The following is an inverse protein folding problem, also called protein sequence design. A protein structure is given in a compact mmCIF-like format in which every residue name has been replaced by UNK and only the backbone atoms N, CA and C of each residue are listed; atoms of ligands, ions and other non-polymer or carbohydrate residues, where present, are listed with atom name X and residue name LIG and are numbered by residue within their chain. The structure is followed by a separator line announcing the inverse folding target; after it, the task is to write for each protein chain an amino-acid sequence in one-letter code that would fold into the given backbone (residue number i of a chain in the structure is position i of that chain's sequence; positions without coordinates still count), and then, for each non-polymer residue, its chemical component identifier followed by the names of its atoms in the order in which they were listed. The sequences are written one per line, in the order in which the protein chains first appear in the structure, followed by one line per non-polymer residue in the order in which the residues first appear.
data_IF_875395609358
#
_entry.id   IF_875395609358
#
_cell.length_a   1.000
_cell.length_b   1.000
_cell.length_c   1.000
_cell.angle_alpha   90.00
_cell.angle_beta   90.00
_cell.angle_gamma   90.00
#
_symmetry.space_group_name_H-M   'P 1'
#
loop_
_entity.id
_entity.type
_entity.pdbx_description
1 polymer ?
2 non-polymer ?
3 non-polymer ?
4 non-polymer ?
5 water ?
#
# COMPACT_ATOMS: atom_id res chain seq x y z
N UNK A 2 -18.21 -17.81 10.34
CA UNK A 2 -18.00 -16.40 10.70
C UNK A 2 -16.88 -15.77 9.86
N UNK A 3 -17.07 -14.50 9.48
CA UNK A 3 -15.99 -13.68 8.90
C UNK A 3 -15.33 -14.36 7.69
N UNK A 4 -16.13 -15.00 6.84
CA UNK A 4 -15.58 -15.74 5.72
C UNK A 4 -15.42 -14.80 4.54
N UNK A 5 -14.21 -14.64 4.00
CA UNK A 5 -14.02 -13.73 2.87
C UNK A 5 -14.70 -14.26 1.60
N UNK A 6 -15.17 -13.33 0.79
CA UNK A 6 -15.75 -13.62 -0.51
C UNK A 6 -15.12 -12.68 -1.52
N UNK A 7 -15.12 -13.04 -2.80
CA UNK A 7 -14.55 -12.15 -3.84
C UNK A 7 -15.02 -10.71 -3.79
N UNK A 8 -16.25 -10.44 -3.33
CA UNK A 8 -16.67 -9.05 -3.28
C UNK A 8 -15.88 -8.24 -2.25
N UNK A 9 -15.15 -8.88 -1.35
CA UNK A 9 -14.28 -8.14 -0.43
C UNK A 9 -12.98 -7.66 -1.06
N UNK A 10 -12.71 -8.01 -2.33
CA UNK A 10 -11.57 -7.51 -3.11
C UNK A 10 -10.22 -7.74 -2.42
N UNK A 11 -10.09 -8.90 -1.75
CA UNK A 11 -8.81 -9.32 -1.19
C UNK A 11 -7.92 -9.94 -2.25
N UNK A 12 -6.71 -9.41 -2.38
CA UNK A 12 -5.71 -9.93 -3.31
C UNK A 12 -4.40 -10.19 -2.57
N UNK A 13 -3.62 -11.10 -3.13
CA UNK A 13 -2.32 -11.48 -2.58
C UNK A 13 -1.27 -11.52 -3.69
N UNK A 14 -0.06 -11.04 -3.38
CA UNK A 14 1.04 -11.24 -4.30
C UNK A 14 1.45 -12.70 -4.36
N UNK A 15 1.90 -13.13 -5.55
CA UNK A 15 2.48 -14.45 -5.69
C UNK A 15 3.64 -14.67 -4.71
N UNK A 16 4.38 -13.59 -4.40
CA UNK A 16 5.59 -13.65 -3.60
C UNK A 16 5.31 -13.71 -2.11
N UNK A 17 4.03 -13.62 -1.72
CA UNK A 17 3.63 -13.60 -0.32
C UNK A 17 3.49 -15.03 0.19
N UNK A 18 2.35 -15.70 -0.10
CA UNK A 18 2.23 -17.13 0.21
C UNK A 18 3.36 -17.94 -0.42
N UNK A 19 3.92 -17.45 -1.52
CA UNK A 19 5.05 -18.10 -2.14
C UNK A 19 6.40 -17.83 -1.53
N UNK A 20 6.50 -16.97 -0.52
CA UNK A 20 7.79 -16.67 0.10
C UNK A 20 8.39 -17.94 0.73
N UNK A 21 9.62 -18.26 0.34
CA UNK A 21 10.27 -19.51 0.74
C UNK A 21 10.97 -19.45 2.09
N UNK A 22 11.11 -18.27 2.69
CA UNK A 22 11.70 -18.18 4.02
C UNK A 22 13.17 -17.86 4.11
N UNK A 23 13.86 -17.58 3.00
CA UNK A 23 15.24 -17.10 3.10
C UNK A 23 15.23 -15.67 3.63
N UNK A 24 15.92 -15.44 4.75
CA UNK A 24 16.01 -14.10 5.31
C UNK A 24 17.51 -13.77 5.40
N UNK A 25 17.95 -12.61 5.94
CA UNK A 25 19.39 -12.32 5.91
C UNK A 25 20.24 -13.39 6.58
N UNK A 26 19.70 -14.03 7.63
CA UNK A 26 20.45 -14.97 8.43
C UNK A 26 19.99 -16.41 8.28
N UNK A 27 19.35 -16.76 7.18
CA UNK A 27 18.69 -18.05 7.13
C UNK A 27 18.39 -18.55 5.74
N UNK A 28 18.46 -19.86 5.59
CA UNK A 28 18.09 -20.54 4.36
C UNK A 28 16.58 -20.73 4.30
N UNK A 29 16.09 -21.12 3.12
CA UNK A 29 14.67 -21.32 2.93
C UNK A 29 14.18 -22.49 3.77
N UNK A 30 12.95 -22.36 4.27
CA UNK A 30 12.30 -23.41 5.04
C UNK A 30 11.14 -24.06 4.30
N UNK A 31 10.72 -23.51 3.16
CA UNK A 31 9.64 -24.08 2.37
C UNK A 31 10.06 -24.15 0.90
N UNK A 32 9.47 -25.11 0.19
CA UNK A 32 9.72 -25.30 -1.24
C UNK A 32 9.01 -24.23 -2.06
N UNK A 33 9.51 -24.02 -3.27
CA UNK A 33 8.94 -23.02 -4.17
C UNK A 33 7.53 -23.41 -4.59
N UNK A 34 6.63 -22.42 -4.66
CA UNK A 34 5.25 -22.68 -5.05
C UNK A 34 5.06 -22.53 -6.55
N UNK A 35 4.34 -23.48 -7.16
CA UNK A 35 3.88 -23.31 -8.54
C UNK A 35 2.85 -22.19 -8.54
N UNK A 36 3.06 -21.11 -9.29
CA UNK A 36 2.05 -20.04 -9.35
C UNK A 36 0.63 -20.54 -9.59
N UNK A 37 0.47 -21.64 -10.35
CA UNK A 37 -0.85 -22.19 -10.62
C UNK A 37 -1.49 -22.70 -9.34
N UNK A 38 -0.74 -23.43 -8.53
CA UNK A 38 -1.27 -23.90 -7.25
C UNK A 38 -1.66 -22.74 -6.35
N UNK A 39 -0.88 -21.65 -6.35
CA UNK A 39 -1.22 -20.50 -5.51
C UNK A 39 -2.53 -19.86 -5.95
N UNK A 40 -2.74 -19.69 -7.26
CA UNK A 40 -4.00 -19.15 -7.74
C UNK A 40 -5.17 -19.97 -7.22
N UNK A 41 -5.03 -21.29 -7.23
CA UNK A 41 -6.15 -22.14 -6.82
C UNK A 41 -6.36 -22.11 -5.32
N UNK A 42 -5.27 -22.22 -4.55
CA UNK A 42 -5.44 -22.24 -3.10
C UNK A 42 -5.99 -20.92 -2.59
N UNK A 43 -5.59 -19.82 -3.21
CA UNK A 43 -6.10 -18.52 -2.81
C UNK A 43 -7.57 -18.37 -3.18
N UNK A 44 -7.97 -18.86 -4.36
CA UNK A 44 -9.38 -18.83 -4.72
C UNK A 44 -10.22 -19.67 -3.77
N UNK A 45 -9.67 -20.80 -3.30
CA UNK A 45 -10.42 -21.63 -2.37
C UNK A 45 -10.54 -20.95 -1.01
N UNK A 46 -9.65 -20.00 -0.69
CA UNK A 46 -9.74 -19.27 0.58
C UNK A 46 -10.67 -18.07 0.49
N UNK A 47 -11.20 -17.74 -0.71
CA UNK A 47 -12.09 -16.61 -0.88
C UNK A 47 -11.44 -15.34 -1.42
N UNK A 48 -10.22 -15.43 -1.95
CA UNK A 48 -9.57 -14.22 -2.41
C UNK A 48 -10.17 -13.75 -3.74
N UNK A 49 -10.03 -12.44 -3.98
CA UNK A 49 -10.49 -11.79 -5.20
C UNK A 49 -9.51 -11.99 -6.35
N UNK A 50 -8.23 -12.04 -6.07
CA UNK A 50 -7.27 -12.23 -7.13
C UNK A 50 -5.85 -12.19 -6.61
N UNK A 51 -4.91 -12.12 -7.55
CA UNK A 51 -3.50 -12.23 -7.27
C UNK A 51 -2.75 -11.10 -7.97
N UNK A 52 -1.53 -10.86 -7.52
CA UNK A 52 -0.60 -9.92 -8.14
C UNK A 52 0.76 -10.61 -8.28
N UNK A 53 1.67 -10.01 -9.05
CA UNK A 53 2.96 -10.63 -9.30
C UNK A 53 4.01 -9.59 -9.70
N UNK A 54 5.26 -9.88 -9.34
CA UNK A 54 6.40 -9.34 -10.08
C UNK A 54 6.60 -10.19 -11.33
N UNK A 55 7.10 -9.56 -12.40
CA UNK A 55 7.47 -10.32 -13.59
C UNK A 55 8.20 -11.60 -13.20
N UNK A 56 9.23 -11.48 -12.36
CA UNK A 56 10.10 -12.61 -12.05
C UNK A 56 9.44 -13.64 -11.13
N UNK A 57 8.28 -13.33 -10.55
CA UNK A 57 7.54 -14.37 -9.82
C UNK A 57 6.87 -15.34 -10.79
N UNK A 58 6.36 -14.83 -11.91
CA UNK A 58 5.58 -15.57 -12.88
C UNK A 58 6.44 -16.25 -13.94
N UNK A 59 7.40 -15.50 -14.48
CA UNK A 59 8.33 -15.97 -15.50
C UNK A 59 9.73 -15.91 -14.91
N UNK A 60 10.41 -17.03 -14.74
CA UNK A 60 11.75 -17.00 -14.11
C UNK A 60 12.71 -16.19 -14.96
N UNK A 61 13.64 -15.50 -14.29
CA UNK A 61 14.52 -14.56 -14.98
C UNK A 61 15.30 -15.24 -16.09
N UNK A 62 15.43 -14.55 -17.21
CA UNK A 62 16.15 -15.10 -18.34
C UNK A 62 15.41 -16.19 -19.08
N UNK A 63 14.09 -16.18 -19.05
CA UNK A 63 13.34 -17.20 -19.76
C UNK A 63 13.35 -16.93 -21.26
N UNK A 64 13.52 -17.99 -22.05
CA UNK A 64 13.27 -17.90 -23.47
C UNK A 64 11.87 -17.37 -23.74
N UNK A 65 11.69 -16.78 -24.91
CA UNK A 65 10.34 -16.47 -25.38
C UNK A 65 9.46 -17.70 -25.33
N UNK A 66 10.03 -18.86 -25.65
CA UNK A 66 9.27 -20.12 -25.57
C UNK A 66 8.77 -20.34 -24.15
N UNK A 67 9.71 -20.41 -23.19
CA UNK A 67 9.35 -20.75 -21.82
C UNK A 67 8.49 -19.66 -21.18
N UNK A 68 8.78 -18.40 -21.48
CA UNK A 68 7.91 -17.31 -21.07
C UNK A 68 6.46 -17.59 -21.46
N UNK A 69 6.25 -18.04 -22.70
CA UNK A 69 4.90 -18.27 -23.20
C UNK A 69 4.21 -19.37 -22.41
N UNK A 70 4.91 -20.46 -22.11
CA UNK A 70 4.27 -21.54 -21.38
C UNK A 70 3.93 -21.10 -19.95
N UNK A 71 4.82 -20.34 -19.31
CA UNK A 71 4.53 -19.86 -17.96
C UNK A 71 3.31 -18.95 -17.94
N UNK A 72 3.19 -18.06 -18.94
CA UNK A 72 2.02 -17.19 -19.00
C UNK A 72 0.76 -18.00 -19.29
N UNK A 73 0.86 -18.99 -20.19
CA UNK A 73 -0.31 -19.76 -20.58
C UNK A 73 -0.88 -20.54 -19.40
N UNK A 74 -0.02 -21.29 -18.69
CA UNK A 74 -0.44 -21.98 -17.48
C UNK A 74 -1.17 -21.03 -16.54
N UNK A 75 -0.55 -19.89 -16.27
CA UNK A 75 -1.12 -18.91 -15.36
C UNK A 75 -2.50 -18.47 -15.84
N UNK A 76 -2.61 -18.08 -17.12
CA UNK A 76 -3.89 -17.62 -17.63
C UNK A 76 -4.96 -18.70 -17.52
N UNK A 77 -4.58 -19.96 -17.72
CA UNK A 77 -5.53 -21.05 -17.56
C UNK A 77 -6.00 -21.16 -16.11
N UNK A 78 -5.08 -20.98 -15.15
CA UNK A 78 -5.47 -21.00 -13.74
C UNK A 78 -6.44 -19.87 -13.42
N UNK A 79 -6.24 -18.70 -14.01
CA UNK A 79 -7.18 -17.62 -13.78
C UNK A 79 -8.54 -17.95 -14.36
N UNK A 80 -8.58 -18.66 -15.50
CA UNK A 80 -9.84 -19.04 -16.12
C UNK A 80 -10.68 -19.92 -15.22
N UNK A 81 -10.11 -21.04 -14.73
CA UNK A 81 -10.98 -21.99 -14.02
C UNK A 81 -11.39 -21.50 -12.64
N UNK A 82 -10.80 -20.41 -12.16
CA UNK A 82 -11.14 -19.89 -10.84
C UNK A 82 -11.90 -18.56 -10.90
N UNK A 83 -11.77 -17.81 -11.98
CA UNK A 83 -12.25 -16.46 -12.00
C UNK A 83 -11.37 -15.47 -11.28
N UNK A 84 -10.21 -15.90 -10.79
CA UNK A 84 -9.28 -15.00 -10.11
C UNK A 84 -8.88 -13.85 -11.02
N UNK A 85 -8.88 -12.65 -10.46
CA UNK A 85 -8.50 -11.43 -11.15
C UNK A 85 -7.03 -11.10 -10.90
N UNK A 86 -6.47 -10.27 -11.78
CA UNK A 86 -5.13 -9.72 -11.58
C UNK A 86 -5.25 -8.20 -11.60
N UNK A 87 -5.50 -7.57 -10.44
CA UNK A 87 -5.69 -6.11 -10.43
C UNK A 87 -4.40 -5.32 -10.48
N UNK A 88 -3.27 -5.92 -10.13
CA UNK A 88 -2.03 -5.16 -10.03
C UNK A 88 -0.87 -6.09 -10.39
N UNK A 89 0.15 -5.50 -11.00
CA UNK A 89 1.40 -6.20 -11.25
C UNK A 89 2.52 -5.18 -11.07
N UNK A 90 3.75 -5.66 -11.01
CA UNK A 90 4.90 -4.85 -10.64
C UNK A 90 6.14 -5.52 -11.22
N UNK A 91 7.24 -4.79 -11.23
CA UNK A 91 8.50 -5.27 -11.77
C UNK A 91 9.45 -5.62 -10.63
N UNK A 92 10.21 -6.71 -10.79
CA UNK A 92 11.32 -7.01 -9.89
C UNK A 92 12.54 -6.25 -10.38
N UNK A 93 12.79 -5.11 -9.76
CA UNK A 93 13.96 -4.28 -10.00
C UNK A 93 14.86 -4.28 -8.77
N UNK A 94 14.97 -5.43 -8.09
CA UNK A 94 15.74 -5.44 -6.84
C UNK A 94 16.53 -6.71 -6.60
N UNK A 95 16.07 -7.87 -7.07
CA UNK A 95 16.70 -9.14 -6.69
C UNK A 95 18.01 -9.36 -7.42
N UNK A 96 18.00 -9.16 -8.72
CA UNK A 96 19.17 -9.51 -9.52
C UNK A 96 20.36 -8.63 -9.15
N UNK A 97 21.56 -9.20 -9.05
CA UNK A 97 22.76 -8.39 -8.75
C UNK A 97 22.93 -7.15 -9.61
N UNK A 98 22.41 -7.14 -10.84
CA UNK A 98 22.60 -5.98 -11.71
C UNK A 98 21.97 -4.73 -11.09
N UNK A 99 20.95 -4.89 -10.25
CA UNK A 99 20.25 -3.76 -9.66
C UNK A 99 20.82 -3.37 -8.30
N UNK A 100 22.06 -3.76 -7.99
CA UNK A 100 22.57 -3.54 -6.63
C UNK A 100 22.61 -2.07 -6.23
N UNK A 101 22.69 -1.14 -7.19
CA UNK A 101 22.63 0.30 -6.93
C UNK A 101 21.32 0.92 -7.41
N UNK A 102 20.30 0.12 -7.65
CA UNK A 102 19.02 0.65 -8.07
C UNK A 102 18.68 0.25 -9.50
N UNK A 103 17.43 0.55 -9.86
CA UNK A 103 16.95 0.39 -11.22
C UNK A 103 16.90 1.72 -11.95
N UNK A 104 15.79 2.45 -11.76
CA UNK A 104 15.64 3.72 -12.42
C UNK A 104 16.68 4.75 -12.00
N UNK A 105 17.34 4.57 -10.85
CA UNK A 105 18.31 5.57 -10.38
C UNK A 105 19.70 4.96 -10.12
N UNK A 106 20.02 3.81 -10.72
CA UNK A 106 21.38 3.31 -10.72
C UNK A 106 22.33 4.39 -11.24
N UNK A 107 23.55 4.43 -10.72
CA UNK A 107 24.50 5.40 -11.27
C UNK A 107 24.88 5.02 -12.69
N UNK A 108 24.94 3.72 -12.98
CA UNK A 108 25.20 3.27 -14.34
C UNK A 108 23.99 3.51 -15.22
N UNK A 109 24.20 4.23 -16.33
CA UNK A 109 23.12 4.62 -17.22
C UNK A 109 22.54 3.42 -17.97
N UNK A 110 23.36 2.47 -18.36
CA UNK A 110 22.84 1.33 -19.09
C UNK A 110 21.95 0.46 -18.20
N UNK A 111 22.22 0.39 -16.90
CA UNK A 111 21.32 -0.32 -15.99
C UNK A 111 19.99 0.40 -15.89
N UNK A 112 20.02 1.73 -15.93
CA UNK A 112 18.77 2.47 -15.92
C UNK A 112 17.93 2.18 -17.15
N UNK A 113 18.57 2.16 -18.34
CA UNK A 113 17.83 1.84 -19.56
C UNK A 113 17.30 0.41 -19.52
N UNK A 114 18.11 -0.53 -19.02
CA UNK A 114 17.66 -1.90 -18.84
C UNK A 114 16.43 -1.98 -17.93
N UNK A 115 16.47 -1.30 -16.77
CA UNK A 115 15.33 -1.26 -15.85
C UNK A 115 14.05 -0.85 -16.56
N UNK A 116 14.12 0.20 -17.38
CA UNK A 116 12.93 0.66 -18.08
C UNK A 116 12.41 -0.38 -19.07
N UNK A 117 13.32 -1.02 -19.82
CA UNK A 117 12.89 -2.05 -20.75
C UNK A 117 12.25 -3.23 -20.02
N UNK A 118 12.81 -3.61 -18.86
CA UNK A 118 12.25 -4.69 -18.07
C UNK A 118 10.86 -4.34 -17.56
N UNK A 119 10.68 -3.10 -17.09
CA UNK A 119 9.38 -2.64 -16.64
C UNK A 119 8.36 -2.60 -17.79
N UNK A 120 8.78 -2.08 -18.94
CA UNK A 120 7.87 -1.86 -20.06
C UNK A 120 7.36 -3.19 -20.60
N UNK A 121 8.23 -4.19 -20.65
CA UNK A 121 7.83 -5.54 -21.04
C UNK A 121 6.74 -6.10 -20.13
N UNK A 122 6.84 -5.86 -18.82
CA UNK A 122 5.84 -6.42 -17.93
C UNK A 122 4.57 -5.59 -17.90
N UNK A 123 4.66 -4.29 -18.22
CA UNK A 123 3.46 -3.47 -18.36
C UNK A 123 2.50 -4.12 -19.37
N UNK A 124 3.04 -4.46 -20.56
CA UNK A 124 2.25 -5.14 -21.57
C UNK A 124 1.55 -6.36 -21.00
N UNK A 125 2.32 -7.23 -20.35
CA UNK A 125 1.71 -8.44 -19.78
C UNK A 125 0.65 -8.09 -18.75
N UNK A 126 0.93 -7.10 -17.88
CA UNK A 126 -0.03 -6.67 -16.88
C UNK A 126 -1.33 -6.22 -17.52
N UNK A 127 -1.23 -5.37 -18.54
CA UNK A 127 -2.42 -4.85 -19.22
C UNK A 127 -3.23 -5.99 -19.86
N UNK A 128 -2.54 -7.01 -20.41
CA UNK A 128 -3.26 -8.12 -21.04
C UNK A 128 -4.04 -8.93 -20.03
N UNK A 129 -3.52 -9.04 -18.81
CA UNK A 129 -4.13 -9.84 -17.77
C UNK A 129 -5.21 -9.10 -16.99
N UNK A 130 -5.42 -7.82 -17.26
CA UNK A 130 -6.46 -7.06 -16.59
C UNK A 130 -5.99 -6.11 -15.51
N UNK A 131 -4.67 -5.88 -15.40
CA UNK A 131 -4.17 -5.05 -14.32
C UNK A 131 -4.63 -3.62 -14.49
N UNK A 132 -5.15 -3.03 -13.43
CA UNK A 132 -5.52 -1.63 -13.45
C UNK A 132 -4.45 -0.72 -12.83
N UNK A 133 -3.59 -1.26 -11.99
CA UNK A 133 -2.51 -0.52 -11.38
C UNK A 133 -1.21 -1.24 -11.66
N UNK A 134 -0.18 -0.50 -12.08
CA UNK A 134 1.17 -1.00 -12.15
C UNK A 134 1.98 -0.33 -11.03
N UNK A 135 2.50 -1.13 -10.13
CA UNK A 135 3.15 -0.64 -8.92
C UNK A 135 4.64 -0.53 -9.18
N UNK A 136 5.23 0.58 -8.73
CA UNK A 136 6.67 0.75 -8.68
C UNK A 136 7.12 0.78 -7.22
N UNK A 137 7.99 -0.16 -6.83
CA UNK A 137 8.69 -0.13 -5.55
C UNK A 137 10.18 0.06 -5.83
N UNK A 138 10.70 1.24 -5.50
CA UNK A 138 12.12 1.47 -5.69
C UNK A 138 12.96 0.93 -4.56
N UNK A 139 12.95 -0.39 -4.37
CA UNK A 139 13.66 -0.97 -3.24
C UNK A 139 15.14 -0.65 -3.22
N UNK A 140 15.76 -0.57 -4.40
CA UNK A 140 17.21 -0.38 -4.51
C UNK A 140 17.60 1.07 -4.79
N UNK A 141 16.64 1.98 -4.89
CA UNK A 141 16.92 3.39 -5.17
C UNK A 141 17.34 4.06 -3.87
N UNK A 142 18.62 4.34 -3.72
CA UNK A 142 19.06 4.83 -2.43
C UNK A 142 20.56 4.70 -2.29
N UNK A 143 21.00 4.58 -1.04
CA UNK A 143 22.40 4.65 -0.71
C UNK A 143 22.60 4.19 0.72
N UNK A 144 23.78 3.66 1.01
CA UNK A 144 24.21 3.47 2.39
C UNK A 144 25.09 4.61 2.89
N UNK A 145 25.64 5.42 1.98
CA UNK A 145 26.58 6.47 2.34
C UNK A 145 26.26 7.73 1.52
N UNK A 146 26.70 8.87 2.06
CA UNK A 146 26.19 10.15 1.57
C UNK A 146 26.74 10.57 0.24
N UNK A 147 27.99 10.18 -0.06
CA UNK A 147 28.56 10.56 -1.33
C UNK A 147 28.15 9.68 -2.48
N UNK A 148 27.48 8.56 -2.21
CA UNK A 148 27.27 7.59 -3.26
C UNK A 148 26.15 7.98 -4.21
N UNK A 149 25.26 8.88 -3.79
CA UNK A 149 24.09 9.21 -4.60
C UNK A 149 23.88 10.72 -4.52
N UNK A 150 23.90 11.40 -5.67
CA UNK A 150 23.47 12.79 -5.73
C UNK A 150 21.95 12.77 -5.83
N UNK A 151 21.28 13.17 -4.76
CA UNK A 151 19.85 12.85 -4.69
C UNK A 151 19.05 13.69 -5.67
N UNK A 152 19.49 14.91 -5.98
CA UNK A 152 18.78 15.72 -6.97
C UNK A 152 18.92 15.15 -8.37
N UNK A 153 20.14 14.72 -8.74
CA UNK A 153 20.32 14.00 -10.00
C UNK A 153 19.50 12.72 -10.02
N UNK A 154 19.47 11.99 -8.90
CA UNK A 154 18.68 10.77 -8.86
C UNK A 154 17.19 11.08 -9.02
N UNK A 155 16.74 12.20 -8.45
CA UNK A 155 15.35 12.58 -8.65
C UNK A 155 15.08 12.94 -10.10
N UNK A 156 16.05 13.58 -10.76
CA UNK A 156 15.96 13.78 -12.20
C UNK A 156 15.78 12.46 -12.94
N UNK A 157 16.63 11.48 -12.64
CA UNK A 157 16.54 10.18 -13.30
C UNK A 157 15.23 9.47 -12.98
N UNK A 158 14.70 9.63 -11.76
CA UNK A 158 13.45 8.97 -11.43
C UNK A 158 12.28 9.63 -12.15
N UNK A 159 12.28 10.97 -12.19
CA UNK A 159 11.22 11.67 -12.93
C UNK A 159 11.27 11.30 -14.40
N UNK A 160 12.48 11.20 -14.96
CA UNK A 160 12.62 10.85 -16.37
C UNK A 160 12.14 9.43 -16.65
N UNK A 161 12.41 8.49 -15.72
CA UNK A 161 11.89 7.14 -15.89
C UNK A 161 10.36 7.12 -15.87
N UNK A 162 9.76 7.70 -14.83
CA UNK A 162 8.30 7.66 -14.72
C UNK A 162 7.63 8.50 -15.80
N UNK A 163 8.32 9.54 -16.27
CA UNK A 163 7.79 10.27 -17.41
C UNK A 163 7.78 9.40 -18.66
N UNK A 164 8.81 8.56 -18.85
CA UNK A 164 8.85 7.68 -20.01
C UNK A 164 7.78 6.60 -19.92
N UNK A 165 7.57 6.02 -18.74
CA UNK A 165 6.52 5.04 -18.58
C UNK A 165 5.15 5.66 -18.84
N UNK A 166 4.94 6.90 -18.37
CA UNK A 166 3.72 7.61 -18.69
C UNK A 166 3.57 7.85 -20.18
N UNK A 167 4.67 8.23 -20.84
CA UNK A 167 4.60 8.43 -22.29
C UNK A 167 4.32 7.12 -23.01
N UNK A 168 4.83 6.00 -22.48
CA UNK A 168 4.58 4.71 -23.12
C UNK A 168 3.12 4.32 -23.01
N UNK A 169 2.53 4.44 -21.81
CA UNK A 169 1.16 3.96 -21.67
C UNK A 169 0.19 4.86 -22.43
N UNK A 170 0.51 6.15 -22.55
CA UNK A 170 -0.31 7.05 -23.36
C UNK A 170 -0.18 6.73 -24.85
N UNK A 171 1.00 6.31 -25.30
CA UNK A 171 1.16 5.96 -26.71
C UNK A 171 0.42 4.66 -27.06
N UNK A 172 0.40 3.68 -26.16
CA UNK A 172 -0.34 2.45 -26.40
C UNK A 172 -1.85 2.59 -26.12
N UNK A 173 -2.30 3.74 -25.67
CA UNK A 173 -3.68 3.88 -25.22
C UNK A 173 -4.08 2.98 -24.07
N UNK A 174 -3.13 2.54 -23.25
CA UNK A 174 -3.46 1.71 -22.10
C UNK A 174 -4.23 2.50 -21.05
N UNK A 175 -5.05 1.79 -20.29
CA UNK A 175 -5.81 2.37 -19.20
C UNK A 175 -5.07 2.32 -17.87
N UNK A 176 -4.03 1.49 -17.78
CA UNK A 176 -3.36 1.24 -16.51
C UNK A 176 -2.78 2.53 -15.94
N UNK A 177 -2.77 2.64 -14.61
CA UNK A 177 -2.18 3.76 -13.89
C UNK A 177 -1.06 3.24 -13.00
N UNK A 178 -0.18 4.14 -12.59
CA UNK A 178 0.98 3.80 -11.78
C UNK A 178 0.75 4.15 -10.31
N UNK A 179 1.38 3.36 -9.42
CA UNK A 179 1.36 3.64 -7.99
C UNK A 179 2.75 3.41 -7.40
N UNK A 180 3.36 4.46 -6.87
CA UNK A 180 4.66 4.36 -6.21
C UNK A 180 4.46 3.74 -4.83
N UNK A 181 5.24 2.70 -4.53
CA UNK A 181 5.11 2.09 -3.20
C UNK A 181 6.24 2.57 -2.31
N UNK A 182 5.99 3.50 -1.39
CA UNK A 182 7.10 4.06 -0.60
C UNK A 182 7.61 3.07 0.44
N UNK A 183 8.91 3.20 0.76
CA UNK A 183 9.54 2.47 1.83
C UNK A 183 10.70 3.33 2.34
N UNK A 184 10.87 3.48 3.64
CA UNK A 184 11.90 4.42 4.12
C UNK A 184 13.32 3.86 4.03
N UNK A 185 13.48 2.54 4.19
CA UNK A 185 14.80 1.90 4.15
C UNK A 185 14.62 0.40 3.98
N UNK A 186 15.76 -0.27 3.73
CA UNK A 186 15.89 -1.72 3.59
C UNK A 186 15.33 -2.15 2.24
N UNK A 187 16.16 -2.73 1.39
CA UNK A 187 17.55 -3.12 1.67
C UNK A 187 18.57 -1.97 1.53
N UNK A 188 18.25 -0.80 1.01
CA UNK A 188 19.20 0.30 1.05
C UNK A 188 19.16 0.98 2.43
N UNK A 189 20.27 1.61 2.79
CA UNK A 189 20.33 2.32 4.07
C UNK A 189 19.26 3.38 4.21
N UNK A 190 19.02 4.14 3.13
CA UNK A 190 17.89 5.05 3.01
C UNK A 190 17.37 4.94 1.59
N UNK A 191 16.06 4.79 1.45
CA UNK A 191 15.44 4.67 0.13
C UNK A 191 14.84 6.02 -0.26
N UNK A 192 15.02 6.40 -1.52
CA UNK A 192 14.39 7.60 -2.06
C UNK A 192 12.89 7.50 -2.03
N UNK A 193 12.23 8.66 -1.96
CA UNK A 193 10.78 8.75 -1.74
C UNK A 193 10.41 7.86 -0.55
N UNK A 194 10.91 8.20 0.65
CA UNK A 194 10.85 7.24 1.77
C UNK A 194 9.47 7.05 2.38
N UNK A 195 8.51 7.94 2.13
CA UNK A 195 7.19 7.87 2.76
C UNK A 195 6.11 8.25 1.76
N UNK A 196 4.86 8.09 2.18
CA UNK A 196 3.71 8.51 1.35
C UNK A 196 3.85 9.98 0.98
N UNK A 197 4.19 10.84 1.94
CA UNK A 197 4.36 12.26 1.64
C UNK A 197 5.34 12.50 0.51
N UNK A 198 6.53 11.91 0.61
CA UNK A 198 7.57 12.11 -0.39
C UNK A 198 7.11 11.65 -1.77
N UNK A 199 6.40 10.52 -1.84
CA UNK A 199 5.96 10.03 -3.14
C UNK A 199 4.88 10.92 -3.72
N UNK A 200 3.93 11.37 -2.89
CA UNK A 200 2.89 12.28 -3.34
C UNK A 200 3.47 13.58 -3.90
N UNK A 201 4.46 14.15 -3.18
CA UNK A 201 5.09 15.38 -3.66
C UNK A 201 5.77 15.14 -5.01
N UNK A 202 6.58 14.10 -5.10
CA UNK A 202 7.28 13.76 -6.32
C UNK A 202 6.35 13.62 -7.52
N UNK A 203 5.17 13.01 -7.31
CA UNK A 203 4.22 12.80 -8.40
C UNK A 203 3.79 14.13 -9.02
N UNK A 204 3.72 15.19 -8.21
CA UNK A 204 3.26 16.49 -8.69
C UNK A 204 4.26 17.19 -9.62
N UNK A 205 5.51 16.73 -9.66
CA UNK A 205 6.48 17.24 -10.62
C UNK A 205 6.55 16.39 -11.88
N UNK A 206 5.78 15.32 -11.95
CA UNK A 206 5.81 14.46 -13.11
C UNK A 206 5.03 15.11 -14.25
N UNK A 207 5.21 14.57 -15.45
CA UNK A 207 4.66 15.30 -16.59
C UNK A 207 3.16 15.09 -16.69
N UNK A 208 2.67 13.90 -16.35
CA UNK A 208 1.25 13.59 -16.36
C UNK A 208 0.86 13.11 -14.97
N UNK A 209 0.79 14.02 -13.99
CA UNK A 209 0.61 13.58 -12.60
C UNK A 209 -0.64 12.75 -12.40
N UNK A 210 -1.68 12.99 -13.20
CA UNK A 210 -2.94 12.26 -13.08
C UNK A 210 -2.79 10.76 -13.28
N UNK A 211 -1.70 10.32 -13.92
CA UNK A 211 -1.44 8.89 -14.10
C UNK A 211 -0.79 8.23 -12.90
N UNK A 212 -0.46 8.96 -11.84
CA UNK A 212 0.36 8.38 -10.79
C UNK A 212 -0.28 8.59 -9.43
N UNK A 213 -0.29 7.53 -8.63
CA UNK A 213 -0.77 7.57 -7.27
C UNK A 213 0.17 6.84 -6.35
N UNK A 214 -0.26 6.50 -5.14
CA UNK A 214 0.60 5.78 -4.20
C UNK A 214 0.03 4.41 -3.94
N UNK A 215 0.92 3.45 -3.65
CA UNK A 215 0.56 2.16 -3.09
C UNK A 215 1.19 2.06 -1.70
N UNK A 216 0.58 2.65 -0.68
CA UNK A 216 1.20 2.66 0.65
C UNK A 216 1.09 1.30 1.33
N UNK A 217 2.12 0.94 2.08
CA UNK A 217 2.15 -0.29 2.85
C UNK A 217 2.16 0.03 4.34
N UNK A 218 1.22 -0.57 5.07
CA UNK A 218 1.07 -0.43 6.52
C UNK A 218 2.44 -0.41 7.17
N UNK A 219 3.23 -1.48 6.97
CA UNK A 219 4.48 -1.62 7.67
C UNK A 219 5.54 -0.60 7.29
N UNK A 220 5.53 -0.12 6.04
CA UNK A 220 6.59 0.78 5.59
C UNK A 220 6.49 2.14 6.25
N UNK A 221 5.28 2.73 6.34
CA UNK A 221 5.15 3.98 7.06
C UNK A 221 5.50 3.79 8.54
N UNK A 222 5.10 2.65 9.11
CA UNK A 222 5.40 2.37 10.50
C UNK A 222 6.89 2.14 10.76
N UNK A 223 7.67 1.77 9.74
CA UNK A 223 9.13 1.70 9.89
C UNK A 223 9.76 3.08 10.06
N UNK A 224 9.07 4.14 9.65
CA UNK A 224 9.45 5.50 9.99
C UNK A 224 8.68 6.02 11.21
N UNK A 225 7.93 5.15 11.89
CA UNK A 225 7.22 5.58 13.08
C UNK A 225 6.05 6.49 12.81
N UNK A 226 5.56 6.52 11.57
CA UNK A 226 4.48 7.41 11.17
C UNK A 226 3.13 6.73 11.39
N UNK A 227 2.09 7.54 11.39
CA UNK A 227 0.71 7.10 11.61
C UNK A 227 0.14 6.67 10.26
N UNK A 228 0.02 5.37 10.03
CA UNK A 228 -0.44 4.92 8.72
C UNK A 228 -1.87 5.38 8.41
N UNK A 229 -2.86 5.25 9.29
CA UNK A 229 -4.17 5.84 9.02
C UNK A 229 -4.14 7.32 8.62
N UNK A 230 -3.23 8.11 9.18
CA UNK A 230 -3.11 9.53 8.80
C UNK A 230 -2.58 9.68 7.39
N UNK A 231 -1.49 8.97 7.09
CA UNK A 231 -0.93 9.04 5.75
C UNK A 231 -1.93 8.61 4.70
N UNK A 232 -2.77 7.62 5.03
CA UNK A 232 -3.78 7.16 4.09
C UNK A 232 -4.83 8.24 3.89
N UNK A 233 -5.21 8.93 4.97
CA UNK A 233 -6.15 10.02 4.83
C UNK A 233 -5.57 11.12 3.94
N UNK A 234 -4.27 11.37 4.07
CA UNK A 234 -3.66 12.35 3.17
C UNK A 234 -3.66 11.85 1.73
N UNK A 235 -3.39 10.56 1.52
CA UNK A 235 -3.45 10.03 0.15
C UNK A 235 -4.88 10.15 -0.40
N UNK A 236 -5.87 9.76 0.38
CA UNK A 236 -7.27 9.89 -0.05
C UNK A 236 -7.63 11.35 -0.30
N UNK A 237 -7.27 12.23 0.65
CA UNK A 237 -7.46 13.66 0.47
C UNK A 237 -6.87 14.15 -0.85
N UNK A 238 -5.71 13.62 -1.23
CA UNK A 238 -5.11 14.00 -2.49
C UNK A 238 -5.73 13.31 -3.69
N UNK A 239 -6.57 12.29 -3.48
CA UNK A 239 -7.12 11.55 -4.61
C UNK A 239 -6.16 10.54 -5.20
N UNK A 240 -5.15 10.09 -4.46
CA UNK A 240 -4.07 9.29 -5.00
C UNK A 240 -4.00 7.88 -4.39
N UNK A 241 -5.00 7.46 -3.62
CA UNK A 241 -4.93 6.11 -3.08
C UNK A 241 -5.41 5.16 -4.18
N UNK A 242 -4.49 4.85 -5.12
CA UNK A 242 -4.83 3.94 -6.22
C UNK A 242 -4.85 2.48 -5.80
N UNK A 243 -4.24 2.14 -4.67
CA UNK A 243 -3.97 0.76 -4.28
C UNK A 243 -3.44 0.82 -2.86
N UNK A 244 -3.41 -0.32 -2.16
CA UNK A 244 -2.94 -0.31 -0.77
C UNK A 244 -2.38 -1.68 -0.39
N UNK A 245 -1.24 -1.70 0.30
CA UNK A 245 -0.65 -2.92 0.83
C UNK A 245 -0.89 -3.00 2.33
N UNK A 246 -1.44 -4.12 2.74
CA UNK A 246 -1.85 -4.38 4.12
C UNK A 246 -1.00 -5.51 4.71
N UNK A 247 -0.64 -5.35 5.97
CA UNK A 247 0.22 -6.28 6.70
C UNK A 247 0.46 -5.75 8.12
N UNK A 248 1.31 -6.43 8.87
CA UNK A 248 1.58 -6.08 10.25
C UNK A 248 3.04 -5.72 10.44
N UNK A 249 3.29 -4.81 11.38
CA UNK A 249 4.63 -4.37 11.70
C UNK A 249 4.67 -3.96 13.17
N UNK A 250 5.65 -4.47 13.91
CA UNK A 250 5.82 -4.08 15.31
C UNK A 250 6.86 -2.97 15.45
N UNK A 251 6.48 -1.79 15.03
CA UNK A 251 7.32 -0.64 15.27
C UNK A 251 8.53 -0.58 14.35
N UNK A 252 9.50 0.23 14.78
CA UNK A 252 10.62 0.64 13.93
C UNK A 252 11.70 -0.43 14.05
N UNK A 253 11.88 -1.19 12.96
CA UNK A 253 12.81 -2.32 12.87
C UNK A 253 12.74 -2.85 11.44
N UNK A 254 13.41 -3.95 11.15
CA UNK A 254 13.35 -4.53 9.82
C UNK A 254 11.91 -4.71 9.37
N UNK A 255 11.70 -4.70 8.05
CA UNK A 255 10.41 -4.93 7.42
C UNK A 255 9.88 -6.33 7.74
N UNK A 256 8.88 -6.43 8.60
CA UNK A 256 8.42 -7.73 9.09
C UNK A 256 7.43 -8.39 8.15
N UNK A 257 6.50 -7.61 7.58
CA UNK A 257 5.48 -8.14 6.66
C UNK A 257 4.65 -9.23 7.34
N UNK A 258 4.33 -9.01 8.61
CA UNK A 258 3.42 -9.93 9.29
C UNK A 258 2.05 -9.89 8.64
N UNK A 259 1.23 -10.89 8.96
CA UNK A 259 -0.13 -10.88 8.40
C UNK A 259 -0.91 -9.67 8.93
N UNK A 260 -1.82 -9.17 8.10
CA UNK A 260 -2.60 -8.00 8.49
C UNK A 260 -3.39 -8.31 9.76
N UNK A 261 -3.43 -7.34 10.67
CA UNK A 261 -4.02 -7.56 11.98
C UNK A 261 -2.97 -7.67 13.07
N UNK A 262 -1.86 -8.36 12.80
CA UNK A 262 -0.77 -8.36 13.76
C UNK A 262 0.00 -7.05 13.68
N UNK A 263 1.00 -6.90 14.54
CA UNK A 263 1.62 -5.59 14.65
C UNK A 263 0.68 -4.65 15.39
N UNK A 264 0.48 -3.45 14.85
CA UNK A 264 -0.25 -2.38 15.51
C UNK A 264 -1.73 -2.60 15.26
N UNK A 265 -2.35 -3.35 16.17
CA UNK A 265 -3.76 -3.72 16.03
C UNK A 265 -4.66 -2.49 16.00
N UNK A 266 -4.46 -1.54 16.92
CA UNK A 266 -5.30 -0.34 16.96
C UNK A 266 -5.18 0.46 15.68
N UNK A 267 -3.97 0.58 15.13
CA UNK A 267 -3.81 1.25 13.84
C UNK A 267 -4.54 0.50 12.74
N UNK A 268 -4.51 -0.83 12.79
CA UNK A 268 -5.28 -1.63 11.83
C UNK A 268 -6.77 -1.28 11.90
N UNK A 269 -7.29 -1.14 13.11
CA UNK A 269 -8.70 -0.79 13.29
C UNK A 269 -8.99 0.59 12.70
N UNK A 270 -8.20 1.60 13.05
CA UNK A 270 -8.42 2.95 12.51
C UNK A 270 -8.23 2.99 10.99
N UNK A 271 -7.38 2.10 10.46
CA UNK A 271 -7.22 1.99 9.01
C UNK A 271 -8.49 1.45 8.36
N UNK A 272 -8.94 0.27 8.78
CA UNK A 272 -10.17 -0.27 8.22
C UNK A 272 -11.30 0.73 8.37
N UNK A 273 -11.41 1.37 9.54
CA UNK A 273 -12.45 2.38 9.75
C UNK A 273 -12.39 3.48 8.69
N UNK A 274 -11.18 3.87 8.29
CA UNK A 274 -11.02 4.93 7.29
C UNK A 274 -11.33 4.42 5.88
N UNK A 275 -10.77 3.29 5.48
CA UNK A 275 -11.02 2.81 4.11
C UNK A 275 -12.50 2.63 3.88
N UNK A 276 -13.19 2.05 4.87
CA UNK A 276 -14.61 1.75 4.72
C UNK A 276 -15.43 3.02 4.72
N UNK A 277 -15.15 3.93 5.65
CA UNK A 277 -15.98 5.12 5.74
C UNK A 277 -15.67 6.12 4.63
N UNK A 278 -14.49 6.08 4.03
CA UNK A 278 -14.16 6.91 2.89
C UNK A 278 -14.58 6.30 1.57
N UNK A 279 -15.08 5.06 1.59
CA UNK A 279 -15.46 4.37 0.38
C UNK A 279 -14.34 4.02 -0.57
N UNK A 280 -13.19 3.60 -0.04
CA UNK A 280 -12.15 3.02 -0.89
C UNK A 280 -12.69 1.78 -1.59
N UNK A 281 -12.46 1.70 -2.89
CA UNK A 281 -13.00 0.61 -3.68
C UNK A 281 -11.93 -0.18 -4.42
N UNK A 282 -10.64 0.12 -4.19
CA UNK A 282 -9.58 -0.64 -4.80
C UNK A 282 -9.29 -1.93 -4.07
N UNK A 283 -8.30 -2.66 -4.55
CA UNK A 283 -7.95 -3.93 -3.91
C UNK A 283 -7.48 -3.77 -2.47
N UNK A 284 -7.87 -4.73 -1.64
CA UNK A 284 -7.30 -4.90 -0.30
C UNK A 284 -6.19 -5.93 -0.46
N UNK A 285 -5.00 -5.44 -0.72
CA UNK A 285 -3.90 -6.28 -1.14
C UNK A 285 -3.02 -6.57 0.07
N UNK A 286 -2.62 -7.84 0.23
CA UNK A 286 -1.83 -8.29 1.35
C UNK A 286 -0.41 -8.57 0.86
N UNK A 287 0.53 -7.73 1.25
CA UNK A 287 1.93 -7.90 0.93
C UNK A 287 2.60 -8.28 2.24
N UNK A 288 2.50 -9.56 2.58
CA UNK A 288 2.92 -10.10 3.85
C UNK A 288 3.75 -11.35 3.58
N UNK A 289 4.30 -11.90 4.64
CA UNK A 289 5.09 -13.12 4.53
C UNK A 289 4.73 -14.06 5.65
N UNK A 290 4.20 -15.24 5.36
CA UNK A 290 4.07 -16.27 6.39
C UNK A 290 5.44 -16.50 7.03
N UNK A 291 5.57 -16.30 8.34
CA UNK A 291 6.87 -16.49 9.00
C UNK A 291 7.51 -17.82 8.64
N UNK A 292 8.85 -17.82 8.53
CA UNK A 292 9.56 -19.00 8.05
C UNK A 292 9.48 -20.16 9.02
N UNK A 293 8.92 -19.93 10.22
CA UNK A 293 8.64 -21.00 11.16
C UNK A 293 7.53 -21.92 10.68
N UNK A 294 6.74 -21.51 9.69
CA UNK A 294 5.55 -22.22 9.27
C UNK A 294 5.83 -23.18 8.13
N UNK A 295 5.03 -24.23 8.05
CA UNK A 295 5.02 -25.09 6.88
C UNK A 295 3.90 -24.61 5.96
N UNK A 296 3.51 -25.43 4.97
CA UNK A 296 2.51 -24.96 4.01
C UNK A 296 1.14 -24.80 4.65
N UNK A 297 0.75 -25.69 5.56
CA UNK A 297 -0.50 -25.46 6.29
C UNK A 297 -0.51 -24.09 6.96
N UNK A 298 0.60 -23.69 7.59
CA UNK A 298 0.64 -22.39 8.24
C UNK A 298 0.64 -21.22 7.27
N UNK A 299 1.26 -21.39 6.09
CA UNK A 299 1.17 -20.39 5.03
C UNK A 299 -0.28 -20.05 4.75
N UNK A 300 -1.12 -21.09 4.53
CA UNK A 300 -2.51 -20.84 4.16
C UNK A 300 -3.33 -20.36 5.34
N UNK A 301 -3.02 -20.82 6.55
CA UNK A 301 -3.71 -20.26 7.71
C UNK A 301 -3.35 -18.80 7.89
N UNK A 302 -2.08 -18.46 7.68
CA UNK A 302 -1.65 -17.07 7.81
C UNK A 302 -2.35 -16.17 6.79
N UNK A 303 -2.46 -16.64 5.53
CA UNK A 303 -3.17 -15.87 4.51
C UNK A 303 -4.64 -15.72 4.84
N UNK A 304 -5.27 -16.79 5.27
CA UNK A 304 -6.64 -16.71 5.76
C UNK A 304 -6.76 -15.70 6.90
N UNK A 305 -5.73 -15.61 7.75
CA UNK A 305 -5.75 -14.64 8.82
C UNK A 305 -5.77 -13.19 8.34
N UNK A 306 -5.10 -12.91 7.22
CA UNK A 306 -5.14 -11.55 6.67
C UNK A 306 -6.57 -11.09 6.42
N UNK A 307 -7.35 -11.92 5.72
CA UNK A 307 -8.71 -11.55 5.36
C UNK A 307 -9.63 -11.57 6.58
N UNK A 308 -9.49 -12.58 7.43
CA UNK A 308 -10.33 -12.66 8.61
C UNK A 308 -10.16 -11.43 9.50
N UNK A 309 -8.91 -10.98 9.69
CA UNK A 309 -8.70 -9.85 10.58
C UNK A 309 -9.29 -8.58 10.00
N UNK A 310 -9.18 -8.40 8.68
CA UNK A 310 -9.83 -7.26 8.05
C UNK A 310 -11.33 -7.31 8.27
N UNK A 311 -11.93 -8.48 8.07
CA UNK A 311 -13.38 -8.61 8.22
C UNK A 311 -13.83 -8.35 9.66
N UNK A 312 -13.12 -8.92 10.65
CA UNK A 312 -13.46 -8.63 12.05
C UNK A 312 -13.34 -7.14 12.34
N UNK A 313 -12.24 -6.53 11.89
CA UNK A 313 -12.03 -5.11 12.13
C UNK A 313 -13.10 -4.28 11.44
N UNK A 314 -13.48 -4.67 10.23
CA UNK A 314 -14.54 -3.96 9.51
C UNK A 314 -15.84 -3.98 10.29
N UNK A 315 -16.16 -5.12 10.91
CA UNK A 315 -17.37 -5.21 11.68
C UNK A 315 -17.28 -4.36 12.96
N UNK A 316 -16.13 -4.38 13.64
CA UNK A 316 -16.01 -3.54 14.83
C UNK A 316 -16.10 -2.05 14.49
N UNK A 317 -15.48 -1.62 13.40
CA UNK A 317 -15.53 -0.20 13.06
C UNK A 317 -16.94 0.21 12.65
N UNK A 318 -17.62 -0.61 11.86
CA UNK A 318 -18.98 -0.30 11.44
C UNK A 318 -19.90 -0.16 12.64
N UNK A 319 -19.73 -1.02 13.64
CA UNK A 319 -20.57 -0.93 14.83
C UNK A 319 -20.21 0.28 15.66
N UNK A 320 -18.90 0.60 15.74
CA UNK A 320 -18.45 1.83 16.39
C UNK A 320 -19.12 3.06 15.79
N UNK A 321 -19.06 3.22 14.46
CA UNK A 321 -19.69 4.38 13.84
C UNK A 321 -21.21 4.36 14.02
N UNK A 322 -21.83 3.17 13.97
CA UNK A 322 -23.28 3.08 14.03
C UNK A 322 -23.85 3.29 15.42
N UNK A 323 -23.01 3.29 16.45
CA UNK A 323 -23.46 3.38 17.83
C UNK A 323 -23.90 4.81 18.18
N UNK A 324 -25.14 4.99 18.69
CA UNK A 324 -25.59 6.35 19.04
C UNK A 324 -24.74 7.02 20.11
N UNK A 325 -24.29 6.28 21.11
CA UNK A 325 -23.38 6.87 22.11
C UNK A 325 -22.10 7.37 21.45
N UNK A 326 -21.61 6.65 20.44
CA UNK A 326 -20.46 7.10 19.67
C UNK A 326 -20.80 8.35 18.87
N UNK A 327 -21.96 8.37 18.21
CA UNK A 327 -22.32 9.58 17.47
C UNK A 327 -22.47 10.75 18.42
N UNK A 328 -22.98 10.50 19.61
CA UNK A 328 -23.06 11.57 20.61
C UNK A 328 -21.67 11.96 21.11
N UNK A 329 -20.78 10.98 21.27
CA UNK A 329 -19.40 11.28 21.65
C UNK A 329 -18.68 12.06 20.57
N UNK A 330 -18.99 11.80 19.30
CA UNK A 330 -18.32 12.52 18.21
C UNK A 330 -18.67 14.00 18.24
N UNK A 331 -19.95 14.32 18.43
CA UNK A 331 -20.37 15.70 18.61
C UNK A 331 -19.78 16.32 19.87
N UNK A 332 -19.69 15.52 20.96
CA UNK A 332 -19.12 16.06 22.19
C UNK A 332 -17.68 16.49 22.00
N UNK A 333 -16.95 15.80 21.12
CA UNK A 333 -15.57 16.15 20.80
C UNK A 333 -15.46 17.11 19.63
N UNK A 334 -16.60 17.60 19.11
CA UNK A 334 -16.69 18.60 18.04
C UNK A 334 -16.12 18.11 16.71
N UNK A 335 -16.19 16.81 16.44
CA UNK A 335 -15.78 16.32 15.11
C UNK A 335 -16.67 16.91 14.01
N UNK A 336 -17.92 17.24 14.33
CA UNK A 336 -18.77 17.84 13.32
C UNK A 336 -18.34 19.28 13.04
N UNK A 337 -17.90 20.01 14.07
CA UNK A 337 -17.39 21.35 13.87
C UNK A 337 -16.12 21.35 13.02
N UNK A 338 -15.38 20.24 13.03
CA UNK A 338 -14.17 20.15 12.22
C UNK A 338 -14.50 20.19 10.73
N UNK A 339 -15.63 19.61 10.32
CA UNK A 339 -16.00 19.62 8.91
C UNK A 339 -16.51 20.97 8.44
N UNK A 340 -16.76 21.93 9.36
CA UNK A 340 -17.29 23.24 8.98
C UNK A 340 -16.19 24.15 8.45
N UNK A 341 -16.45 24.88 7.37
CA UNK A 341 -15.47 25.88 6.90
C UNK A 341 -15.10 26.86 8.00
N UNK A 342 -13.80 27.13 8.12
CA UNK A 342 -13.33 27.99 9.20
C UNK A 342 -13.81 29.43 9.01
N UNK A 343 -13.75 29.93 7.78
CA UNK A 343 -14.13 31.29 7.49
C UNK A 343 -14.78 31.33 6.10
N UNK A 344 -15.93 30.68 5.96
CA UNK A 344 -16.64 30.80 4.69
C UNK A 344 -17.21 32.19 4.47
N UNK A 345 -17.23 33.03 5.50
CA UNK A 345 -17.59 34.43 5.31
C UNK A 345 -16.48 35.24 4.65
N UNK A 346 -15.31 34.63 4.40
CA UNK A 346 -14.26 35.28 3.64
C UNK A 346 -13.27 36.06 4.48
N UNK A 347 -12.16 36.41 3.85
CA UNK A 347 -11.05 37.06 4.56
C UNK A 347 -11.50 38.35 5.22
N UNK A 348 -12.15 39.25 4.47
CA UNK A 348 -12.49 40.56 5.02
C UNK A 348 -13.43 40.41 6.22
N UNK A 349 -14.50 39.63 6.08
CA UNK A 349 -15.39 39.40 7.22
C UNK A 349 -14.60 38.88 8.42
N UNK A 350 -13.66 37.95 8.19
CA UNK A 350 -12.87 37.43 9.29
C UNK A 350 -12.04 38.54 9.93
N UNK A 351 -11.44 39.39 9.10
CA UNK A 351 -10.62 40.49 9.62
C UNK A 351 -11.42 41.44 10.49
N UNK A 352 -12.71 41.62 10.21
CA UNK A 352 -13.53 42.57 10.96
C UNK A 352 -14.30 41.93 12.10
N UNK A 353 -14.43 40.60 12.10
CA UNK A 353 -15.07 39.86 13.18
C UNK A 353 -14.33 40.07 14.49
N UNK A 354 -14.93 40.83 15.41
CA UNK A 354 -14.29 41.03 16.70
C UNK A 354 -14.44 39.82 17.62
N UNK A 355 -15.38 38.93 17.36
CA UNK A 355 -15.46 37.72 18.16
C UNK A 355 -14.37 36.72 17.80
N UNK A 356 -13.64 36.95 16.71
CA UNK A 356 -12.50 36.14 16.32
C UNK A 356 -11.20 36.58 16.98
N UNK A 357 -11.15 37.77 17.60
CA UNK A 357 -9.92 38.16 18.24
C UNK A 357 -10.15 39.08 19.44
N UNK A 358 -10.54 40.33 19.16
CA UNK A 358 -10.58 41.35 20.22
C UNK A 358 -11.50 40.93 21.36
N UNK A 359 -12.64 40.33 21.04
CA UNK A 359 -13.62 39.88 22.02
C UNK A 359 -13.69 38.36 22.13
N UNK A 360 -12.67 37.64 21.65
CA UNK A 360 -12.60 36.20 21.85
C UNK A 360 -12.27 35.91 23.30
N UNK A 361 -13.17 35.24 24.01
CA UNK A 361 -12.87 34.81 25.38
C UNK A 361 -11.99 33.57 25.25
N UNK A 362 -10.70 33.77 25.45
CA UNK A 362 -9.77 32.69 25.22
C UNK A 362 -9.82 31.68 26.36
N UNK A 363 -10.03 32.15 27.59
CA UNK A 363 -9.99 31.24 28.71
C UNK A 363 -11.22 30.34 28.75
N UNK A 364 -12.37 30.83 28.24
CA UNK A 364 -13.56 29.99 28.17
C UNK A 364 -13.39 28.89 27.14
N UNK A 365 -12.87 29.23 25.95
CA UNK A 365 -12.59 28.21 24.95
C UNK A 365 -11.52 27.23 25.44
N UNK A 366 -10.52 27.75 26.15
CA UNK A 366 -9.45 26.89 26.65
C UNK A 366 -9.97 25.87 27.66
N UNK A 367 -11.00 26.23 28.43
CA UNK A 367 -11.52 25.38 29.49
C UNK A 367 -12.52 24.35 29.01
N UNK A 368 -12.88 24.38 27.72
CA UNK A 368 -13.76 23.37 27.15
C UNK A 368 -12.97 22.10 26.87
N UNK A 369 -13.21 21.03 27.64
CA UNK A 369 -12.52 19.78 27.40
C UNK A 369 -12.88 19.16 26.06
N UNK A 370 -11.93 18.43 25.46
CA UNK A 370 -12.19 17.84 24.16
C UNK A 370 -12.95 16.52 24.24
N UNK A 371 -13.04 15.92 25.44
CA UNK A 371 -13.74 14.65 25.66
C UNK A 371 -13.23 13.54 24.73
N UNK A 372 -11.93 13.65 24.38
CA UNK A 372 -11.29 12.69 23.49
C UNK A 372 -11.12 11.31 24.14
N UNK A 373 -10.87 11.29 25.46
CA UNK A 373 -10.62 10.02 26.15
C UNK A 373 -11.89 9.16 26.20
N UNK A 374 -13.04 9.76 26.48
CA UNK A 374 -14.28 9.00 26.49
C UNK A 374 -14.60 8.43 25.11
N UNK A 375 -14.44 9.26 24.07
CA UNK A 375 -14.59 8.77 22.70
C UNK A 375 -13.65 7.60 22.41
N UNK A 376 -12.40 7.68 22.87
CA UNK A 376 -11.47 6.60 22.56
C UNK A 376 -11.80 5.33 23.34
N UNK A 377 -12.32 5.46 24.56
CA UNK A 377 -12.69 4.24 25.27
C UNK A 377 -13.89 3.58 24.64
N UNK A 378 -14.81 4.36 24.05
CA UNK A 378 -15.88 3.79 23.24
C UNK A 378 -15.32 3.01 22.05
N UNK A 379 -14.33 3.57 21.36
CA UNK A 379 -13.68 2.87 20.26
C UNK A 379 -13.01 1.59 20.75
N UNK A 380 -12.28 1.69 21.86
CA UNK A 380 -11.64 0.52 22.45
C UNK A 380 -12.69 -0.53 22.82
N UNK A 381 -13.76 -0.12 23.51
CA UNK A 381 -14.84 -1.05 23.90
C UNK A 381 -15.37 -1.80 22.69
N UNK A 382 -15.60 -1.08 21.59
CA UNK A 382 -16.11 -1.71 20.37
C UNK A 382 -15.09 -2.68 19.76
N UNK A 383 -13.85 -2.22 19.61
CA UNK A 383 -12.78 -3.07 19.07
C UNK A 383 -12.69 -4.39 19.81
N UNK A 384 -12.83 -4.35 21.14
CA UNK A 384 -12.71 -5.55 21.96
C UNK A 384 -14.02 -6.27 22.13
N UNK A 385 -15.09 -5.80 21.49
CA UNK A 385 -16.37 -6.45 21.63
C UNK A 385 -17.01 -6.27 22.99
N UNK A 386 -16.51 -5.33 23.79
CA UNK A 386 -16.95 -5.16 25.17
C UNK A 386 -18.01 -4.09 25.31
N UNK A 387 -19.02 -4.08 24.44
CA UNK A 387 -20.13 -3.15 24.59
C UNK A 387 -21.43 -3.87 24.97
X LIG B 1 4.80 -3.90 -0.86
X LIG C 1 7.17 -4.60 3.56
X LIG D 1 8.31 -6.16 -1.78
X LIG D 1 7.17 -5.17 -1.62
X LIG D 1 6.60 -4.56 -2.90
X LIG D 1 6.78 -5.39 -4.16
X LIG D 1 6.61 -4.52 -5.38
X LIG D 1 8.13 -6.93 -3.08
X LIG D 1 9.19 -7.79 -3.22
X LIG D 1 8.24 -7.04 -0.68
X LIG D 1 7.56 -4.06 -0.83
X LIG D 1 5.20 -4.43 -2.80
X LIG D 1 8.04 -6.03 -4.17
X LIG D 1 7.81 -4.50 -6.11
#
# INVERSE_FOLDING_TARGET
MNYQPTPEDRFTFGLWTVGWQGRDPFGDATRRALDPVESVRRLAELGAHGVTFHDDDLIPFGSSDSEREEHVKRFRQALDDTGMKVPMATTNLFTHPVFKDGGFTANDRDVRRYALRKTIRNIDLAVELGAETYVAWGGREGAESGGAKDVRDALDRMKEAFDLLGEYVTSQGYDIRFAIEPKPNEPRGDILLPTVGHALAFIERLERPELYGVNPEVGHEQMAGLNFPHGIAQALWAGKLFHIDLNGQNGIKYDQDLRFGAGDLRAAFWLVDLLESAGYSGPRHFDFKPPRTEDFDGVWASAAGCMRNYLILKERAAAFRADPEVQEALRASRLDELARPTAADGLQALLDDRSAFEEFDVDAAAARGMAFERLDQLAMDHLLGARG
MG MG
MN MN
BGC C2 C3 C4 C5 C6 C1 O1 O2 O3 O4 O5 O6
#
